data_IF_799130734789
#
_entry.id   IF_799130734789
#
_cell.length_a   1.000
_cell.length_b   1.000
_cell.length_c   1.000
_cell.angle_alpha   90.00
_cell.angle_beta   90.00
_cell.angle_gamma   90.00
#
_symmetry.space_group_name_H-M   'P 1'
#
loop_
_entity.id
_entity.type
_entity.pdbx_description
1 polymer ?
#
# COMPACT_ATOMS: atom_id res chain seq x y z
N UNK A 1 -13.85 4.38 -14.73
CA UNK A 1 -12.58 5.38 -14.73
C UNK A 1 -11.34 4.95 -13.41
N UNK A 2 -11.51 4.70 -12.45
CA UNK A 2 -11.67 4.16 -11.53
C UNK A 2 -10.41 2.94 -11.61
N UNK A 3 -10.91 1.89 -12.64
CA UNK A 3 -9.89 1.25 -12.48
C UNK A 3 -8.66 1.53 -13.29
N UNK A 4 -8.52 2.69 -14.47
CA UNK A 4 -7.63 3.12 -15.34
C UNK A 4 -6.45 3.75 -14.34
N UNK A 5 -6.75 4.69 -13.51
CA UNK A 5 -6.31 5.39 -12.17
C UNK A 5 -5.48 4.37 -11.35
N UNK A 6 -6.19 3.19 -10.62
CA UNK A 6 -5.43 2.48 -10.20
C UNK A 6 -4.12 1.76 -11.00
N UNK A 7 -4.64 1.46 -12.25
CA UNK A 7 -2.71 0.62 -12.79
C UNK A 7 -2.27 1.46 -13.00
N UNK A 8 -2.57 2.63 -13.64
CA UNK A 8 -1.32 3.85 -13.76
C UNK A 8 -0.33 3.90 -12.58
N UNK A 9 -1.21 4.29 -11.62
CA UNK A 9 -0.67 5.21 -10.32
C UNK A 9 0.37 3.44 -9.61
N UNK A 10 -0.20 2.82 -9.66
CA UNK A 10 0.57 1.15 -9.45
C UNK A 10 2.04 1.18 -10.48
N UNK A 11 1.57 1.12 -11.53
CA UNK A 11 2.55 1.36 -12.49
C UNK A 11 3.94 2.50 -11.96
N UNK A 12 3.37 3.89 -11.76
CA UNK A 12 4.54 4.28 -11.27
C UNK A 12 5.12 4.37 -10.37
N UNK A 13 4.45 3.71 -9.24
CA UNK A 13 4.89 3.40 -7.64
C UNK A 13 5.73 2.41 -8.12
N UNK A 14 5.77 1.26 -8.84
CA UNK A 14 6.32 0.28 -9.18
C UNK A 14 8.09 0.71 -9.97
N UNK A 15 7.88 2.10 -11.04
CA UNK A 15 9.32 2.99 -11.29
C UNK A 15 9.70 3.16 -10.29
N UNK A 16 9.08 3.82 -9.45
CA UNK A 16 9.99 4.74 -8.55
C UNK A 16 10.24 4.19 -7.05
N UNK A 17 9.44 2.73 -6.97
CA UNK A 17 10.45 1.71 -6.27
C UNK A 17 11.84 1.31 -6.42
N UNK A 18 11.68 0.65 -8.16
CA UNK A 18 13.23 0.82 -8.42
C UNK A 18 14.16 1.45 -8.51
N UNK A 19 14.48 3.00 -8.04
CA UNK A 19 15.10 4.05 -7.93
C UNK A 19 14.93 3.91 -6.75
N UNK A 20 14.67 3.95 -5.68
CA UNK A 20 14.24 3.88 -4.11
C UNK A 20 14.14 2.81 -2.95
N UNK A 21 14.83 2.88 -2.21
CA UNK A 21 14.35 2.03 -1.57
C UNK A 21 13.09 1.64 -0.83
N UNK A 22 12.50 2.74 -0.59
CA UNK A 22 11.37 3.05 -0.19
C UNK A 22 10.08 2.28 -1.27
N UNK A 23 9.13 1.74 0.15
CA UNK A 23 8.12 0.67 -0.17
C UNK A 23 6.76 1.22 -1.26
N UNK A 24 7.26 2.06 -1.94
CA UNK A 24 5.95 2.97 -2.50
C UNK A 24 4.80 1.68 -3.59
N UNK A 25 5.34 0.82 -3.96
CA UNK A 25 3.95 -0.21 -4.41
C UNK A 25 3.49 -0.60 -3.39
N UNK A 26 4.14 -1.38 -2.23
CA UNK A 26 3.61 -1.71 -0.81
C UNK A 26 2.20 -0.61 -1.12
N UNK A 27 2.75 0.38 -0.22
CA UNK A 27 1.90 1.48 0.19
C UNK A 27 0.78 1.73 -0.70
N UNK A 28 1.00 2.00 -1.91
CA UNK A 28 -0.41 2.36 -3.06
C UNK A 28 -1.40 0.92 -2.83
N UNK A 29 -0.47 -0.38 -2.87
CA UNK A 29 -1.38 -1.42 -3.11
C UNK A 29 -1.81 -1.40 -1.87
N UNK A 30 -1.87 -0.83 -0.65
CA UNK A 30 -2.52 -1.26 1.04
C UNK A 30 -3.55 -0.46 1.13
N UNK A 31 -3.48 1.32 0.25
CA UNK A 31 -4.45 2.01 0.60
C UNK A 31 -5.31 1.49 -0.43
N UNK A 32 -4.66 1.28 -1.82
CA UNK A 32 -6.37 0.77 -2.65
C UNK A 32 -6.92 -0.45 -2.26
N UNK A 33 -6.38 -1.30 -1.29
CA UNK A 33 -6.93 -2.35 -0.60
C UNK A 33 -7.75 -2.19 -0.01
N UNK A 34 -7.31 -1.14 0.96
CA UNK A 34 -8.34 -0.58 2.18
C UNK A 34 -9.99 0.47 1.52
N UNK A 35 -9.39 0.98 0.67
CA UNK A 35 -10.11 1.92 0.39
C UNK A 35 -11.35 0.66 -0.72
N UNK A 36 -10.98 0.04 -1.81
CA UNK A 36 -11.64 -0.12 -3.33
C UNK A 36 -12.04 -1.62 -3.06
N UNK A 37 -11.46 -2.73 -2.37
CA UNK A 37 -11.49 -4.30 -1.97
C UNK A 37 -11.74 -5.12 -3.20
N UNK A 38 -10.79 -4.77 -4.20
CA UNK A 38 -11.05 -5.76 -5.56
C UNK A 38 -10.46 -6.28 -5.97
N UNK A 39 -11.33 -7.29 -6.34
CA UNK A 39 -10.23 -8.61 -6.62
C UNK A 39 -8.82 -8.37 -7.58
N UNK A 40 -8.60 -7.16 -8.41
CA UNK A 40 -7.90 -6.81 -9.46
C UNK A 40 -6.46 -6.71 -8.36
N UNK A 41 -6.32 -6.02 -7.13
CA UNK A 41 -5.66 -5.13 -6.18
C UNK A 41 -4.18 -6.61 -6.17
N UNK A 42 -5.06 -8.11 -5.72
CA UNK A 42 -4.30 -9.15 -5.61
C UNK A 42 -3.23 -9.62 -6.82
N UNK A 43 -3.86 -9.71 -7.84
CA UNK A 43 -3.06 -9.55 -9.34
C UNK A 43 -2.13 -8.63 -9.38
N UNK A 44 -2.79 -7.43 -9.22
CA UNK A 44 -1.90 -5.92 -8.99
C UNK A 44 -0.61 -5.82 -8.06
N UNK A 45 -0.83 -6.83 -7.13
CA UNK A 45 0.31 -6.90 -6.21
C UNK A 45 1.45 -8.17 -6.66
N UNK A 46 0.65 -9.15 -7.10
CA UNK A 46 1.41 -10.13 -7.97
C UNK A 46 2.37 -9.84 -8.68
N UNK A 47 1.86 -9.09 -10.04
CA UNK A 47 2.59 -8.80 -10.99
C UNK A 47 3.50 -7.55 -10.95
N UNK A 48 3.29 -6.95 -9.54
CA UNK A 48 4.15 -5.70 -9.48
C UNK A 48 5.38 -6.51 -8.78
N UNK A 49 4.98 -7.44 -7.44
CA UNK A 49 6.04 -7.92 -7.08
C UNK A 49 6.87 -8.34 -8.21
N UNK A 50 6.79 -9.55 -9.00
CA UNK A 50 7.41 -10.28 -9.93
C UNK A 50 8.58 -9.22 -10.95
N UNK A 51 7.58 -7.58 -11.03
CA UNK A 51 8.34 -7.03 -11.69
C UNK A 51 9.42 -6.12 -10.96
N UNK A 52 9.06 -6.31 -10.01
CA UNK A 52 10.35 -5.54 -9.02
C UNK A 52 11.28 -6.52 -8.44
N UNK A 53 11.05 -8.04 -8.56
CA UNK A 53 12.09 -9.10 -8.23
C UNK A 53 12.97 -9.42 -9.31
N UNK A 54 12.19 -9.13 -10.55
CA UNK A 54 13.20 -8.97 -12.10
C UNK A 54 14.09 -7.57 -12.38
N UNK A 55 13.20 -6.33 -12.21
CA UNK A 55 13.85 -5.31 -11.76
C UNK A 55 15.47 -5.09 -10.74
N UNK A 56 14.94 -5.77 -9.65
CA UNK A 56 16.20 -5.47 -8.80
C UNK A 56 17.41 -6.84 -8.51
N UNK A 57 16.59 -7.87 -9.64
CA UNK A 57 17.52 -9.13 -9.73
C UNK A 57 17.69 -9.93 -8.10
N UNK A 58 16.60 -9.59 -7.90
CA UNK A 58 15.83 -10.54 -6.55
C UNK A 58 15.68 -11.83 -6.93
N UNK A 59 15.53 -13.19 -6.08
CA UNK A 59 14.99 -13.89 -6.38
C UNK A 59 13.55 -14.32 -6.92
N UNK A 60 13.14 -14.48 -8.00
CA UNK A 60 11.45 -14.32 -8.79
C UNK A 60 10.56 -14.60 -7.32
N UNK A 61 9.44 -14.26 -7.37
CA UNK A 61 8.35 -14.63 -6.18
C UNK A 61 8.51 -13.73 -4.93
N UNK A 62 9.76 -13.77 -4.34
CA UNK A 62 9.82 -13.35 -2.88
C UNK A 62 8.99 -11.64 -3.07
N UNK A 63 9.49 -10.48 -3.72
CA UNK A 63 8.05 -9.67 -3.28
C UNK A 63 7.20 -9.71 -3.30
N UNK A 64 6.62 -10.48 -4.76
CA UNK A 64 4.96 -10.60 -4.50
C UNK A 64 4.53 -11.82 -3.34
N UNK A 65 5.05 -12.45 -3.00
CA UNK A 65 4.62 -13.15 -1.97
C UNK A 65 4.27 -12.46 -0.71
N UNK A 66 5.90 -11.40 -0.38
CA UNK A 66 5.30 -10.76 0.53
C UNK A 66 3.86 -9.70 0.20
N UNK A 67 4.15 -9.16 -0.66
CA UNK A 67 2.94 -8.09 -0.92
C UNK A 67 1.70 -9.21 -0.88
N UNK A 68 1.57 -10.38 -1.39
CA UNK A 68 -0.23 -10.97 -1.15
C UNK A 68 0.05 -11.47 0.18
N UNK A 69 0.86 -11.84 1.10
CA UNK A 69 0.76 -12.17 2.32
C UNK A 69 0.39 -10.85 3.36
N UNK A 70 1.01 -9.86 3.09
CA UNK A 70 0.53 -8.53 3.81
C UNK A 70 -1.28 -8.32 3.55
N UNK A 71 -1.27 -8.28 1.97
CA UNK A 71 -2.73 -7.87 1.84
C UNK A 71 -3.61 -9.41 2.16
N UNK A 72 -3.57 -10.50 2.14
CA UNK A 72 -4.05 -11.91 2.41
C UNK A 72 -4.44 -11.48 4.46
N UNK A 73 -3.47 -11.09 4.75
CA UNK A 73 -3.47 -10.76 6.46
C UNK A 73 -4.34 -9.36 6.65
N UNK A 74 -4.42 -8.11 5.92
CA UNK A 74 -5.02 -7.00 5.61
C UNK A 74 -6.84 -7.98 5.60
N UNK A 75 -6.43 -8.57 4.66
CA UNK A 75 -7.83 -9.13 4.54
C UNK A 75 -8.86 -9.80 5.64
N UNK A 76 -8.14 -10.78 6.55
CA UNK A 76 -8.65 -11.10 7.53
C UNK A 76 -8.75 -10.06 8.42
N UNK A 77 -7.92 -9.20 8.77
CA UNK A 77 -8.18 -7.84 9.73
C UNK A 77 -9.65 -7.70 9.14
N UNK A 78 -10.04 -7.45 7.95
CA UNK A 78 -11.13 -6.94 7.39
C UNK A 78 -12.47 -7.48 7.68
N UNK A 79 -12.64 -9.19 7.78
CA UNK A 79 -13.67 -9.88 8.72
C UNK A 79 -13.85 -9.23 10.00
N UNK A 80 -12.90 -8.66 10.31
CA UNK A 80 -13.53 -8.38 12.36
C UNK A 80 -13.72 -7.04 12.48
N UNK A 81 -12.77 -6.14 11.43
CA UNK A 81 -12.76 -5.07 11.75
C UNK A 81 -12.53 -3.87 10.57
N UNK A 82 -13.06 -2.93 11.04
CA UNK A 82 -13.00 -1.42 9.52
C UNK A 82 -11.91 -1.02 8.93
N UNK A 83 -11.66 -1.32 7.86
CA UNK A 83 -10.24 -1.19 7.33
C UNK A 83 -10.15 -0.10 6.26
N UNK A 84 -11.34 0.50 6.13
CA UNK A 84 -11.27 1.86 5.70
C UNK A 84 -10.52 3.14 6.56
N UNK A 85 -10.20 3.47 7.26
CA UNK A 85 -10.23 3.99 8.27
C UNK A 85 -8.27 4.38 8.53
N UNK A 86 -7.97 5.96 8.54
CA UNK A 86 -7.11 6.17 9.08
C UNK A 86 -5.92 5.40 10.00
N UNK A 87 -6.66 5.00 11.39
CA UNK A 87 -5.45 4.10 12.14
C UNK A 87 -5.10 2.98 11.46
N UNK A 88 -6.05 2.08 10.80
CA UNK A 88 -5.78 1.34 9.83
C UNK A 88 -4.55 1.52 9.35
N UNK A 89 -5.05 2.18 8.25
CA UNK A 89 -3.89 2.80 7.35
C UNK A 89 -2.43 3.28 7.70
N UNK A 90 -2.37 3.85 8.59
CA UNK A 90 -1.28 4.38 9.35
C UNK A 90 -0.69 3.10 9.93
N UNK A 91 -1.27 2.14 10.44
CA UNK A 91 -0.66 1.11 11.48
C UNK A 91 -0.01 -0.14 10.13
N UNK A 92 -1.07 -0.78 9.67
CA UNK A 92 -0.39 -1.56 8.54
C UNK A 92 0.71 -1.30 7.61
N UNK A 93 0.45 0.04 7.06
CA UNK A 93 1.53 0.59 6.31
C UNK A 93 2.87 0.52 7.22
N UNK A 94 2.81 1.20 8.48
CA UNK A 94 3.71 0.93 9.56
C UNK A 94 4.77 -0.71 9.45
N UNK A 95 3.69 -1.45 9.85
CA UNK A 95 4.15 -2.54 10.03
C UNK A 95 4.56 -3.38 9.02
N UNK A 96 3.65 -2.78 7.81
CA UNK A 96 3.92 -3.41 5.92
C UNK A 96 5.45 -3.00 5.90
N UNK A 97 6.07 -1.93 6.17
CA UNK A 97 7.22 -1.00 5.41
C UNK A 97 8.30 -2.17 6.41
N UNK A 98 7.99 -2.12 7.92
CA UNK A 98 8.89 -2.77 8.32
C UNK A 98 9.18 -3.90 8.17
N UNK A 99 8.35 -4.86 7.64
CA UNK A 99 8.13 -6.25 7.13
C UNK A 99 9.19 -6.40 5.87
N UNK A 100 8.30 -5.02 5.05
CA UNK A 100 9.39 -4.97 3.72
C UNK A 100 10.70 -4.57 3.77
N UNK A 101 11.29 -3.80 4.73
CA UNK A 101 12.80 -3.28 5.27
C UNK A 101 13.52 -4.38 5.39
N UNK A 102 12.85 -4.97 6.30
CA UNK A 102 13.69 -6.70 6.87
C UNK A 102 13.67 -7.96 5.64
N UNK A 103 12.60 -7.85 4.94
CA UNK A 103 12.57 -9.23 3.88
C UNK A 103 13.58 -8.26 3.09
N UNK A 104 13.77 -7.04 2.58
CA UNK A 104 14.72 -7.18 1.66
C UNK A 104 16.64 -6.65 2.19
N UNK A 105 16.73 -6.69 3.27
CA UNK A 105 17.72 -6.46 3.77
C UNK A 105 18.13 -4.98 3.77
N UNK A 106 17.69 -3.85 3.83
CA UNK A 106 17.74 -2.19 4.16
C UNK A 106 17.84 -2.38 5.91
N UNK A 107 18.94 -1.23 5.57
CA UNK A 107 18.27 -0.51 7.57
C UNK A 107 17.43 0.10 7.55
N UNK A 108 16.83 -0.13 8.61
CA UNK A 108 15.78 0.55 9.35
C UNK A 108 15.76 2.11 10.36
N UNK A 109 15.51 2.99 9.41
CA UNK A 109 15.80 4.62 9.72
C UNK A 109 14.16 4.34 10.14
N UNK A 110 14.18 5.45 11.27
CA UNK A 110 12.84 5.86 12.27
C UNK A 110 12.46 6.97 11.28
N UNK A 111 13.30 7.80 10.42
CA UNK A 111 12.20 8.60 9.51
C UNK A 111 12.05 8.14 8.52
N UNK A 112 12.44 6.87 7.56
CA UNK A 112 11.44 6.38 6.62
C UNK A 112 10.46 5.72 6.90
N UNK A 113 10.48 4.87 8.17
CA UNK A 113 9.54 4.38 8.97
C UNK A 113 8.26 5.57 9.05
N UNK A 114 8.40 6.74 9.40
CA UNK A 114 7.33 7.68 9.81
C UNK A 114 7.42 8.07 8.62
N UNK A 115 8.02 8.38 7.23
CA UNK A 115 8.01 8.37 5.65
C UNK A 115 6.74 7.96 5.24
N UNK A 116 7.25 6.44 5.19
CA UNK A 116 6.30 5.37 4.91
C UNK A 116 4.72 5.68 5.21
N UNK A 117 4.45 5.63 7.28
CA UNK A 117 3.35 6.12 7.46
C UNK A 117 2.92 7.45 6.76
N UNK A 118 3.57 8.51 6.75
CA UNK A 118 2.94 10.02 5.99
C UNK A 118 2.70 9.77 4.76
N UNK A 119 2.74 9.13 4.53
CA UNK A 119 2.99 8.88 2.44
C UNK A 119 1.34 8.03 2.60
N UNK A 120 1.46 6.74 3.32
CA UNK A 120 -0.12 6.35 2.98
C UNK A 120 -1.07 6.91 3.47
N UNK A 121 -0.80 7.36 4.70
CA UNK A 121 -1.89 8.30 5.47
C UNK A 121 -2.16 9.46 4.53
N UNK A 122 -1.57 10.07 3.77
CA UNK A 122 -1.80 11.38 2.71
C UNK A 122 -2.34 10.65 1.42
N UNK A 123 -1.63 9.63 0.90
CA UNK A 123 -2.31 9.24 -0.35
C UNK A 123 -3.86 8.34 0.22
N UNK A 124 -4.24 8.19 1.57
CA UNK A 124 -5.60 7.40 1.51
C UNK A 124 -6.10 8.98 1.49
N UNK A 125 -6.13 9.80 2.22
CA UNK A 125 -6.91 11.41 2.18
C UNK A 125 -7.15 11.92 0.82
N UNK A 126 -6.38 11.68 0.32
CA UNK A 126 -6.39 11.85 -1.41
C UNK A 126 -7.17 11.09 -2.08
N UNK A 127 -7.62 9.98 -2.07
CA UNK A 127 -8.17 9.03 -2.44
C UNK A 127 -9.46 8.76 -1.63
N UNK A 128 -9.74 9.06 -0.53
CA UNK A 128 -10.79 8.53 0.35
C UNK A 128 -11.09 10.28 1.44
N UNK A 129 -11.30 11.37 0.63
CA UNK A 129 -11.98 12.51 1.38
C UNK A 129 -12.62 12.00 2.00
N UNK A 130 -12.46 12.39 3.43
CA UNK A 130 -13.56 12.38 4.87
C UNK A 130 -14.74 13.37 4.81
N UNK A 131 -15.53 12.52 4.44
CA UNK A 131 -17.13 13.34 3.89
C UNK A 131 -17.58 14.15 5.36
N UNK A 132 -16.62 14.99 5.58
CA UNK A 132 -16.49 16.16 6.97
C UNK A 132 -17.10 17.43 6.17
N UNK A 133 -17.78 17.70 5.22
CA UNK A 133 -18.85 18.41 4.92
C UNK A 133 -20.19 17.79 5.51
N UNK A 134 -20.57 17.80 6.50
CA UNK A 134 -21.72 17.39 6.75
C UNK A 134 -21.95 18.62 7.05
N UNK A 135 -22.90 19.21 5.86
CA UNK A 135 -24.02 20.82 6.20
C UNK A 135 -24.65 21.12 7.62
N UNK A 136 -23.93 22.16 7.74
CA UNK A 136 -24.12 22.81 9.13
C UNK A 136 -25.36 23.91 8.85
N UNK A 137 -26.30 23.69 7.52
CA UNK A 137 -27.73 24.50 7.69
C UNK A 137 -28.31 23.74 7.65
N UNK A 138 -28.86 23.27 9.05
CA UNK A 138 -30.38 23.36 9.32
C UNK A 138 -30.85 24.31 10.30
N UNK A 139 -31.35 24.96 9.43
CA UNK A 139 -32.33 26.29 9.87
C UNK A 139 -33.70 25.79 10.38
#
# INVERSE_FOLDING_TARGET
>A
MAHFVFWGILFISVILSVFSSFPFTLLVLLVFFARARRAGIGIGAFLAGIILDVLWINPLGQTSMLFLLLLLLASFYERKFEIATLPFVGAFSLIGSLVYFVAAGYEIGLVELAACVMFSVLLFQIFHPTSGAKNKNFI
#
